data_IF_215488295565
#
_entry.id   IF_215488295565
#
_cell.length_a   1.000
_cell.length_b   1.000
_cell.length_c   1.000
_cell.angle_alpha   90.00
_cell.angle_beta   90.00
_cell.angle_gamma   90.00
#
_symmetry.space_group_name_H-M   'P 1'
#
loop_
_entity.id
_entity.type
_entity.pdbx_description
1 polymer ?
#
# COMPACT_ATOMS: atom_id res chain seq x y z
N UNK A 1 -53.44 31.53 27.96
CA UNK A 1 -53.44 30.50 27.70
C UNK A 1 -52.31 30.69 26.38
N UNK A 2 -51.08 30.49 26.67
CA UNK A 2 -50.01 30.66 25.40
C UNK A 2 -48.56 29.65 25.63
N UNK A 3 -49.13 28.13 25.76
CA UNK A 3 -48.64 26.97 25.88
C UNK A 3 -48.73 25.86 25.29
N UNK A 4 -48.95 25.39 24.60
CA UNK A 4 -48.52 24.54 23.78
C UNK A 4 -48.47 24.05 22.43
N UNK A 5 -47.47 25.04 21.85
CA UNK A 5 -46.48 24.49 20.55
C UNK A 5 -44.85 24.56 20.29
N UNK A 6 -44.31 24.10 21.32
CA UNK A 6 -42.81 23.97 21.22
C UNK A 6 -42.54 22.31 21.26
N UNK A 7 -42.72 21.89 19.90
CA UNK A 7 -42.34 20.63 19.51
C UNK A 7 -42.15 19.10 18.84
N UNK A 8 -42.37 19.72 17.58
CA UNK A 8 -42.05 19.08 16.23
C UNK A 8 -41.07 19.38 14.94
N UNK A 9 -40.53 20.81 15.39
CA UNK A 9 -39.67 21.44 14.61
C UNK A 9 -38.06 21.63 14.89
N UNK A 10 -38.19 21.07 15.82
CA UNK A 10 -36.26 20.81 16.13
C UNK A 10 -35.79 19.80 16.18
N UNK A 11 -36.38 18.55 15.72
CA UNK A 11 -36.39 17.24 15.71
C UNK A 11 -35.46 16.90 14.29
N UNK A 12 -35.76 17.56 13.37
CA UNK A 12 -35.12 17.60 12.08
C UNK A 12 -34.34 19.04 11.41
N UNK A 13 -33.96 19.41 12.25
CA UNK A 13 -32.94 20.56 12.13
C UNK A 13 -31.47 19.93 12.83
N UNK A 14 -31.42 18.59 12.88
CA UNK A 14 -30.12 18.03 13.68
C UNK A 14 -29.82 16.74 12.86
N UNK A 15 -30.28 16.57 11.24
CA UNK A 15 -29.26 15.96 10.65
C UNK A 15 -28.46 16.34 9.57
N UNK A 16 -27.65 16.81 10.41
CA UNK A 16 -25.98 17.45 9.19
C UNK A 16 -25.81 15.65 9.05
N UNK A 17 -25.36 15.27 7.81
CA UNK A 17 -24.76 14.45 7.62
C UNK A 17 -23.33 14.50 7.81
N UNK A 18 -22.85 14.28 8.74
CA UNK A 18 -21.02 13.77 8.97
C UNK A 18 -20.97 13.25 7.64
N UNK A 19 -20.28 13.83 6.74
CA UNK A 19 -19.21 13.37 5.42
C UNK A 19 -17.89 12.52 6.35
N UNK A 20 -18.04 11.16 6.16
CA UNK A 20 -17.06 11.10 6.93
C UNK A 20 -15.71 11.98 7.51
N UNK A 21 -15.08 12.51 8.61
CA UNK A 21 -14.08 12.75 8.95
C UNK A 21 -12.90 12.03 8.38
N UNK A 22 -11.86 13.14 7.91
CA UNK A 22 -10.99 12.64 7.25
C UNK A 22 -10.24 11.49 8.19
N UNK A 23 -9.99 10.45 7.42
CA UNK A 23 -9.41 9.35 8.12
C UNK A 23 -8.44 9.74 8.87
N UNK A 24 -8.62 9.55 10.79
CA UNK A 24 -7.80 9.54 11.38
C UNK A 24 -7.10 8.39 11.34
N UNK A 25 -6.15 8.84 10.62
CA UNK A 25 -4.93 7.97 10.08
C UNK A 25 -3.33 8.34 11.38
N UNK A 26 -4.05 8.11 13.00
CA UNK A 26 -3.36 7.44 13.80
C UNK A 26 -1.62 6.97 13.76
N UNK A 27 -1.54 6.73 12.53
CA UNK A 27 0.16 6.27 12.10
C UNK A 27 0.81 7.76 12.73
N UNK A 28 0.26 8.74 12.61
CA UNK A 28 1.59 10.12 12.21
C UNK A 28 1.59 10.92 13.56
N UNK A 29 1.39 10.32 14.89
CA UNK A 29 2.04 11.12 16.15
C UNK A 29 3.34 11.41 16.67
N UNK A 30 3.92 11.22 15.25
CA UNK A 30 5.62 11.41 15.61
C UNK A 30 5.65 12.83 14.39
N UNK A 31 5.08 13.46 14.57
CA UNK A 31 5.45 14.63 13.70
C UNK A 31 5.70 15.77 14.46
N UNK A 32 7.21 15.88 14.91
CA UNK A 32 7.50 17.12 15.47
C UNK A 32 8.32 17.72 13.74
N UNK A 33 7.34 18.76 13.63
CA UNK A 33 7.75 19.98 12.33
C UNK A 33 8.61 20.42 13.57
N UNK A 34 9.69 20.46 14.57
CA UNK A 34 10.03 20.88 14.69
C UNK A 34 11.62 20.29 14.79
N UNK A 35 12.62 20.31 13.97
CA UNK A 35 13.88 20.43 14.60
C UNK A 35 14.90 19.54 15.13
N UNK A 36 14.79 18.37 15.56
CA UNK A 36 15.65 17.61 15.76
C UNK A 36 16.33 16.87 14.25
N UNK A 37 17.65 17.23 14.52
CA UNK A 37 18.51 16.55 13.41
C UNK A 37 18.83 15.20 14.08
N UNK A 38 18.01 14.42 13.66
CA UNK A 38 17.67 13.30 13.36
C UNK A 38 17.94 12.20 12.38
N UNK A 39 18.91 11.55 12.02
CA UNK A 39 18.56 10.63 10.88
C UNK A 39 16.82 9.69 10.86
N UNK A 40 16.48 9.43 11.70
CA UNK A 40 15.40 9.07 11.77
C UNK A 40 14.26 10.17 11.83
N UNK A 41 14.57 11.10 11.46
CA UNK A 41 13.16 12.36 10.87
C UNK A 41 13.02 12.23 9.63
N UNK A 42 11.97 11.83 9.17
CA UNK A 42 10.84 11.90 7.86
C UNK A 42 10.86 13.42 7.71
N UNK A 43 10.92 14.01 5.97
CA UNK A 43 10.88 14.87 5.80
C UNK A 43 9.51 15.62 6.08
N UNK A 44 8.90 16.53 5.29
CA UNK A 44 7.38 16.86 4.81
C UNK A 44 7.14 16.22 3.79
N UNK A 45 7.56 15.97 2.67
CA UNK A 45 7.45 15.66 1.74
C UNK A 45 7.37 14.18 1.60
N UNK A 46 7.86 13.52 2.24
CA UNK A 46 7.61 12.29 2.94
C UNK A 46 6.53 11.64 3.30
N UNK A 47 6.45 12.58 4.47
CA UNK A 47 4.72 12.69 5.21
C UNK A 47 3.76 13.06 4.42
N UNK A 48 3.99 13.68 3.46
CA UNK A 48 2.74 14.12 2.86
C UNK A 48 2.36 13.32 1.31
N UNK A 49 2.92 12.49 1.00
CA UNK A 49 2.94 11.22 0.12
C UNK A 49 2.64 10.35 0.91
N UNK A 50 3.09 9.83 2.24
CA UNK A 50 2.57 8.49 2.77
C UNK A 50 1.25 8.39 3.26
N UNK A 51 0.52 9.76 2.98
CA UNK A 51 -1.31 9.67 3.58
C UNK A 51 -1.69 8.91 2.25
N UNK A 52 -1.64 8.86 1.02
CA UNK A 52 -1.90 8.22 -0.12
C UNK A 52 -1.36 6.96 -0.12
N UNK A 53 -0.17 6.72 0.27
CA UNK A 53 0.61 5.60 0.55
C UNK A 53 -0.42 4.16 1.63
N UNK A 54 -0.53 5.02 2.68
CA UNK A 54 -1.70 3.99 3.75
C UNK A 54 -2.57 3.58 3.00
N UNK A 55 -3.24 4.44 2.01
CA UNK A 55 -4.79 3.59 1.49
C UNK A 55 -4.53 3.02 0.49
N UNK A 56 -3.27 2.76 -0.39
CA UNK A 56 -2.51 2.18 -1.48
C UNK A 56 -2.10 0.85 -0.67
N UNK A 57 -1.77 1.25 0.39
CA UNK A 57 -1.16 0.13 1.17
C UNK A 57 -2.71 -0.94 1.86
N UNK A 58 -3.34 -0.49 2.16
CA UNK A 58 -4.66 -1.25 2.77
C UNK A 58 -5.12 -2.20 1.92
N UNK A 59 -5.72 -1.36 0.23
CA UNK A 59 -6.21 -1.82 -0.64
C UNK A 59 -5.41 -2.92 -1.57
N UNK A 60 -4.05 -2.96 -1.67
CA UNK A 60 -3.22 -4.38 -1.97
C UNK A 60 -3.18 -5.19 -0.76
N UNK A 61 -2.98 -5.03 0.43
CA UNK A 61 -2.61 -6.22 1.34
C UNK A 61 -4.12 -6.99 1.55
N UNK A 62 -5.28 -6.16 1.88
CA UNK A 62 -6.86 -6.50 1.69
C UNK A 62 -7.06 -6.91 2.70
N UNK A 63 -7.93 -7.86 2.95
CA UNK A 63 -8.49 -8.18 4.37
C UNK A 63 -8.30 -8.04 5.37
N UNK A 64 -6.85 -8.88 5.79
CA UNK A 64 -6.13 -9.40 7.06
C UNK A 64 -5.53 -7.74 7.88
N UNK A 65 -5.05 -6.84 6.66
CA UNK A 65 -4.36 -5.83 6.87
C UNK A 65 -5.64 -4.53 7.31
N UNK A 66 -6.65 -4.52 6.85
CA UNK A 66 -8.21 -3.92 6.95
C UNK A 66 -8.18 -4.18 8.06
N UNK A 67 -8.73 -5.59 8.87
CA UNK A 67 -9.20 -5.85 9.84
C UNK A 67 -7.80 -5.64 11.03
N UNK A 68 -6.93 -5.81 10.74
CA UNK A 68 -6.05 -5.17 11.80
C UNK A 68 -5.42 -3.17 12.06
N UNK A 69 -6.05 -2.81 10.90
CA UNK A 69 -6.18 -1.57 11.42
C UNK A 69 -7.43 -0.79 10.69
N UNK A 70 -8.99 -1.78 11.60
CA UNK A 70 -10.09 -1.57 11.50
C UNK A 70 -10.46 0.56 11.87
N UNK A 71 -9.87 0.47 13.04
CA UNK A 71 -9.94 2.24 13.20
C UNK A 71 -9.85 2.77 12.68
N UNK A 72 -8.81 2.35 11.34
CA UNK A 72 -8.76 3.86 10.41
C UNK A 72 -9.87 3.58 9.34
N UNK A 73 -10.13 1.88 8.34
CA UNK A 73 -10.76 1.53 7.76
C UNK A 73 -12.32 1.38 7.93
N UNK A 74 -12.72 0.87 8.88
CA UNK A 74 -13.79 0.55 9.18
C UNK A 74 -14.42 0.84 10.54
N UNK A 75 -14.38 2.44 10.81
CA UNK A 75 -14.42 2.74 12.12
C UNK A 75 -15.95 2.26 12.73
N UNK A 76 -15.56 2.34 14.22
CA UNK A 76 -16.96 2.34 15.29
C UNK A 76 -17.84 2.96 15.06
N UNK A 77 -19.18 2.90 14.51
CA UNK A 77 -20.09 3.73 14.71
C UNK A 77 -20.84 4.60 15.71
N UNK A 78 -21.65 6.02 15.58
CA UNK A 78 -21.85 5.87 16.96
C UNK A 78 -22.90 5.83 17.51
N UNK A 79 -23.06 5.04 18.71
CA UNK A 79 -23.41 3.99 19.69
C UNK A 79 -23.69 2.71 19.21
N UNK A 80 -22.60 2.37 18.12
CA UNK A 80 -22.25 0.77 18.60
C UNK A 80 -21.88 0.16 19.55
N UNK A 81 -22.09 -0.91 20.19
CA UNK A 81 -22.10 -1.74 20.80
C UNK A 81 -20.51 -2.36 20.45
N UNK A 82 -19.15 -2.59 21.17
CA UNK A 82 -18.05 -2.81 20.97
C UNK A 82 -17.66 -4.48 19.96
N UNK A 83 -18.85 -4.91 20.78
CA UNK A 83 -18.84 -6.45 20.21
C UNK A 83 -19.61 -6.65 19.16
N UNK A 84 -20.57 -5.57 18.98
CA UNK A 84 -21.20 -5.35 17.79
C UNK A 84 -20.27 -4.99 16.28
N UNK A 85 -19.71 -4.35 16.88
CA UNK A 85 -18.66 -3.27 16.45
C UNK A 85 -17.49 -4.82 15.34
N UNK A 86 -16.76 -5.67 16.80
CA UNK A 86 -16.20 -6.74 16.25
C UNK A 86 -16.60 -7.54 15.61
N UNK A 87 -17.80 -8.03 15.83
CA UNK A 87 -18.41 -8.88 15.00
C UNK A 87 -18.75 -8.10 13.31
N UNK A 88 -19.01 -7.00 13.46
CA UNK A 88 -19.35 -6.73 11.74
C UNK A 88 -17.29 -6.56 11.01
N UNK A 89 -16.64 -5.97 12.03
CA UNK A 89 -15.11 -6.41 11.75
C UNK A 89 -14.84 -7.73 11.04
N UNK A 90 -15.01 -8.76 11.68
CA UNK A 90 -14.67 -9.67 11.67
C UNK A 90 -15.42 -10.71 10.69
N UNK A 91 -16.88 -10.18 10.07
CA UNK A 91 -17.66 -10.58 9.00
C UNK A 91 -17.87 -9.61 7.66
N UNK A 92 -16.53 -8.64 7.68
CA UNK A 92 -15.99 -7.77 6.60
C UNK A 92 -15.37 -8.35 5.97
N UNK A 93 -15.16 -8.61 4.19
CA UNK A 93 -14.25 -9.17 3.20
C UNK A 93 -14.54 -8.19 2.50
N UNK A 94 -13.01 -8.07 2.06
CA UNK A 94 -12.48 -6.87 0.99
C UNK A 94 -11.93 -7.66 -0.57
N UNK A 95 -12.87 -7.21 -1.24
CA UNK A 95 -12.79 -7.65 -2.76
C UNK A 95 -11.16 -6.87 -3.62
N UNK A 96 -10.73 -7.10 -3.90
CA UNK A 96 -9.19 -6.36 -4.45
C UNK A 96 -8.97 -5.86 -5.65
N UNK A 97 -10.05 -4.73 -6.04
CA UNK A 97 -10.08 -4.50 -7.43
C UNK A 97 -9.31 -3.87 -7.62
N UNK A 98 -8.65 -3.03 -6.82
CA UNK A 98 -7.14 -2.13 -7.19
C UNK A 98 -6.02 -3.23 -7.22
N UNK A 99 -5.88 -4.09 -6.63
CA UNK A 99 -4.11 -4.84 -6.76
C UNK A 99 -4.87 -5.79 -7.73
N UNK A 100 -5.62 -6.13 -8.80
CA UNK A 100 -6.06 -6.90 -9.90
C UNK A 100 -5.66 -6.01 -10.74
N UNK A 101 -5.83 -4.50 -10.79
CA UNK A 101 -5.47 -3.28 -11.96
C UNK A 101 -4.02 -3.49 -11.77
N UNK A 102 -3.54 -3.28 -10.55
CA UNK A 102 -1.76 -3.18 -10.65
C UNK A 102 -1.34 -4.35 -11.39
N UNK A 103 -2.04 -5.74 -11.07
CA UNK A 103 -1.69 -6.92 -11.59
C UNK A 103 -1.63 -6.96 -13.19
N UNK A 104 -2.84 -6.56 -13.56
CA UNK A 104 -3.52 -6.82 -15.18
C UNK A 104 -2.28 -5.70 -15.78
N UNK A 105 -1.91 -4.18 -15.15
CA UNK A 105 -0.85 -3.38 -15.78
C UNK A 105 0.13 -4.07 -16.13
N UNK A 106 0.69 -4.34 -14.66
CA UNK A 106 2.11 -4.93 -15.04
C UNK A 106 2.37 -6.10 -15.88
N UNK A 107 0.96 -7.15 -16.40
CA UNK A 107 0.94 -8.53 -17.10
C UNK A 107 0.98 -7.69 -18.45
N UNK A 108 -0.15 -6.71 -18.62
CA UNK A 108 0.41 -6.29 -20.32
C UNK A 108 1.84 -5.67 -20.27
N UNK A 109 2.51 -4.95 -19.46
CA UNK A 109 4.01 -3.94 -19.62
C UNK A 109 5.20 -5.34 -19.80
N UNK A 110 4.95 -6.35 -19.48
CA UNK A 110 6.01 -7.23 -19.05
C UNK A 110 5.15 -8.30 -19.74
N UNK A 111 4.54 -8.20 -20.59
CA UNK A 111 4.29 -9.34 -21.42
C UNK A 111 4.83 -9.99 -22.15
N UNK A 112 6.27 -9.43 -22.49
CA UNK A 112 7.39 -10.10 -23.47
C UNK A 112 8.49 -9.86 -22.08
N UNK A 113 9.03 -10.90 -22.33
CA UNK A 113 10.61 -10.61 -21.57
C UNK A 113 11.43 -9.70 -22.24
N UNK A 114 12.04 -9.52 -21.26
CA UNK A 114 12.53 -7.67 -21.67
C UNK A 114 14.60 -8.74 -22.53
N UNK A 115 14.04 -7.75 -23.39
CA UNK A 115 15.34 -7.92 -23.90
C UNK A 115 16.79 -7.24 -23.93
N UNK A 116 17.93 -8.03 -23.05
CA UNK A 116 19.27 -7.33 -23.09
C UNK A 116 19.93 -7.72 -24.41
N UNK A 117 20.74 -6.54 -25.18
CA UNK A 117 21.89 -6.76 -25.93
C UNK A 117 23.20 -6.24 -25.55
N UNK A 118 24.19 -6.95 -25.76
CA UNK A 118 25.54 -6.48 -25.43
C UNK A 118 26.39 -7.94 -25.03
N UNK A 119 26.81 -7.74 -23.71
CA UNK A 119 27.92 -8.22 -23.41
C UNK A 119 27.54 -9.57 -22.85
N UNK A 120 27.74 -11.03 -22.89
CA UNK A 120 27.65 -12.44 -21.94
C UNK A 120 27.17 -12.16 -20.92
N UNK A 121 28.15 -11.35 -20.18
CA UNK A 121 28.25 -11.45 -18.59
C UNK A 121 27.01 -10.55 -18.23
N UNK A 122 26.58 -9.75 -19.30
CA UNK A 122 24.90 -8.89 -18.86
C UNK A 122 23.58 -9.97 -19.38
N UNK A 123 24.03 -10.52 -20.38
CA UNK A 123 22.90 -11.37 -21.29
C UNK A 123 22.60 -11.95 -20.74
N UNK A 124 23.87 -13.44 -20.05
CA UNK A 124 23.47 -14.78 -19.57
C UNK A 124 23.70 -14.63 -17.88
N UNK A 125 24.67 -13.73 -17.17
CA UNK A 125 24.64 -14.09 -15.98
C UNK A 125 24.14 -13.08 -15.32
N UNK A 126 24.32 -11.96 -15.36
CA UNK A 126 23.98 -10.83 -14.68
C UNK A 126 22.06 -10.87 -14.80
N UNK A 127 21.51 -11.49 -15.85
CA UNK A 127 20.46 -11.00 -16.17
C UNK A 127 19.92 -12.13 -15.39
N UNK A 128 19.99 -13.71 -14.95
CA UNK A 128 19.41 -14.39 -14.14
C UNK A 128 19.73 -13.80 -12.40
N UNK A 129 20.44 -13.45 -12.04
CA UNK A 129 20.25 -13.29 -10.98
C UNK A 129 20.21 -11.83 -10.71
N UNK A 130 19.86 -10.66 -10.47
CA UNK A 130 19.61 -9.41 -10.56
C UNK A 130 20.52 -8.74 -9.24
N UNK A 131 19.49 -9.32 -8.05
CA UNK A 131 19.69 -9.26 -6.70
C UNK A 131 20.33 -9.93 -5.31
N UNK A 132 21.31 -11.14 -6.21
CA UNK A 132 21.33 -11.75 -5.26
C UNK A 132 21.01 -12.63 -4.94
N UNK A 133 19.81 -12.92 -4.90
CA UNK A 133 19.00 -13.67 -3.97
C UNK A 133 18.41 -14.85 -4.90
N UNK A 134 18.73 -14.98 -6.32
CA UNK A 134 18.56 -15.83 -7.38
C UNK A 134 17.05 -15.11 -8.46
N UNK A 135 16.96 -13.91 -8.29
CA UNK A 135 15.82 -13.63 -8.74
C UNK A 135 16.36 -12.61 -10.42
N UNK A 136 15.59 -13.47 -11.15
CA UNK A 136 15.50 -12.50 -12.40
C UNK A 136 15.16 -11.63 -13.25
N UNK A 137 15.91 -10.91 -14.07
CA UNK A 137 15.68 -9.42 -14.90
C UNK A 137 13.84 -9.24 -15.04
N UNK A 138 13.74 -10.27 -15.32
CA UNK A 138 11.69 -10.08 -15.26
C UNK A 138 11.21 -10.29 -14.35
N UNK A 139 11.44 -10.89 -13.47
CA UNK A 139 11.06 -10.90 -12.03
C UNK A 139 10.90 -9.77 -11.09
N UNK A 140 12.56 -9.82 -11.45
CA UNK A 140 12.69 -8.25 -10.41
C UNK A 140 11.69 -6.95 -11.27
N UNK A 141 11.96 -7.21 -12.15
CA UNK A 141 11.15 -5.52 -12.79
C UNK A 141 9.80 -5.69 -13.00
N UNK A 142 9.11 -6.67 -12.84
CA UNK A 142 7.49 -7.41 -12.57
C UNK A 142 7.52 -6.69 -10.98
N UNK A 143 8.42 -6.94 -9.82
CA UNK A 143 8.11 -6.45 -8.51
C UNK A 143 8.02 -4.79 -8.64
N UNK A 144 9.17 -4.31 -8.96
CA UNK A 144 9.46 -3.11 -9.25
C UNK A 144 8.14 -2.56 -9.90
N UNK A 145 7.67 -2.80 -11.07
CA UNK A 145 6.51 -1.99 -11.42
C UNK A 145 5.27 -1.99 -10.61
N UNK A 146 5.40 -3.23 -9.81
CA UNK A 146 3.77 -3.35 -9.29
C UNK A 146 4.00 -2.57 -8.03
N UNK A 147 5.32 -2.09 -6.96
CA UNK A 147 5.80 -1.65 -6.28
C UNK A 147 5.38 -0.03 -6.87
N UNK A 148 5.95 0.76 -8.10
CA UNK A 148 5.89 1.73 -8.52
C UNK A 148 4.52 1.86 -9.08
N UNK A 149 3.58 1.07 -9.13
CA UNK A 149 2.30 1.69 -9.92
C UNK A 149 1.24 1.59 -8.32
N UNK A 150 1.76 0.71 -7.36
CA UNK A 150 1.37 1.35 -5.68
C UNK A 150 1.01 2.17 -5.21
N UNK A 151 2.88 2.98 -5.15
CA UNK A 151 2.92 3.82 -4.31
C UNK A 151 3.48 5.35 -5.24
N UNK A 152 2.95 5.04 -6.40
CA UNK A 152 3.51 6.26 -7.43
C UNK A 152 5.07 6.48 -7.82
N UNK A 153 5.74 5.54 -7.27
CA UNK A 153 7.77 5.64 -7.81
C UNK A 153 7.89 4.51 -7.05
N UNK A 154 9.26 3.84 -7.31
CA UNK A 154 10.00 2.99 -6.47
C UNK A 154 11.16 3.02 -6.66
N UNK A 155 12.19 2.13 -5.91
CA UNK A 155 13.91 2.93 -6.00
C UNK A 155 14.32 1.77 -6.24
N UNK A 156 15.55 1.59 -7.33
CA UNK A 156 16.86 0.51 -6.80
C UNK A 156 17.68 1.18 -6.79
N UNK A 157 18.61 0.42 -5.78
CA UNK A 157 20.01 1.16 -5.14
C UNK A 157 20.73 -0.13 -5.47
N UNK A 158 21.67 0.66 -6.56
CA UNK A 158 22.51 -0.55 -6.92
C UNK A 158 23.91 -0.11 -5.91
N UNK A 159 24.26 -1.72 -5.74
CA UNK A 159 24.97 -1.69 -4.60
C UNK A 159 26.52 -3.01 -4.80
N UNK A 160 27.16 -2.78 -4.13
CA UNK A 160 28.66 -3.71 -4.41
C UNK A 160 29.35 -4.31 -3.14
N UNK A 161 29.39 -5.56 -2.94
CA UNK A 161 29.80 -6.25 -1.88
C UNK A 161 31.22 -5.13 -1.26
N UNK A 162 31.31 -5.15 0.05
CA UNK A 162 32.00 -4.43 0.47
C UNK A 162 33.71 -5.55 0.38
N UNK A 163 34.94 -4.87 -0.15
CA UNK A 163 36.23 -5.31 -0.14
C UNK A 163 36.46 -6.80 0.67
N UNK A 164 36.66 -8.11 0.23
CA UNK A 164 37.07 -8.88 1.14
C UNK A 164 38.48 -9.69 1.14
N UNK A 165 39.71 -8.31 1.30
CA UNK A 165 40.59 -8.64 0.45
C UNK A 165 41.16 -9.20 -0.44
N UNK A 166 39.77 -9.57 -1.34
CA UNK A 166 40.45 -9.85 -2.62
C UNK A 166 41.40 -8.66 -3.44
N UNK A 167 43.16 -9.49 -3.89
CA UNK A 167 43.65 -9.30 -4.82
C UNK A 167 43.83 -8.71 -6.22
N UNK A 168 42.64 -9.56 -7.00
CA UNK A 168 42.86 -9.97 -8.30
C UNK A 168 41.30 -9.65 -8.70
N UNK A 169 40.65 -9.47 -9.82
CA UNK A 169 39.59 -9.64 -10.89
C UNK A 169 39.42 -10.99 -10.91
N UNK A 170 40.43 -12.24 -11.20
CA UNK A 170 40.25 -13.43 -10.80
C UNK A 170 39.31 -13.46 -9.97
N UNK A 171 39.92 -13.26 -8.64
CA UNK A 171 39.40 -13.89 -7.84
C UNK A 171 38.03 -13.43 -7.05
N UNK A 172 38.19 -11.92 -7.47
CA UNK A 172 36.44 -11.35 -7.02
C UNK A 172 35.63 -12.03 -8.11
N UNK A 173 35.86 -12.62 -9.29
CA UNK A 173 34.87 -13.45 -10.27
C UNK A 173 34.82 -14.69 -9.71
N UNK A 174 35.68 -15.85 -8.97
CA UNK A 174 35.70 -16.46 -8.63
C UNK A 174 34.67 -16.53 -6.91
N UNK A 175 34.57 -15.74 -6.42
CA UNK A 175 34.06 -14.94 -5.46
C UNK A 175 32.66 -14.71 -5.38
N UNK A 176 32.49 -14.63 -6.69
CA UNK A 176 30.94 -14.34 -7.44
C UNK A 176 30.41 -12.95 -7.19
N UNK A 177 31.76 -11.67 -7.00
CA UNK A 177 31.71 -10.75 -6.63
C UNK A 177 31.52 -9.80 -7.89
N UNK A 178 30.49 -9.20 -7.56
CA UNK A 178 29.37 -8.45 -9.00
C UNK A 178 28.68 -7.62 -8.08
N UNK A 179 28.09 -6.58 -8.55
CA UNK A 179 26.64 -5.44 -8.66
C UNK A 179 25.85 -6.27 -8.21
N UNK A 180 24.98 -5.56 -7.46
CA UNK A 180 23.29 -6.17 -7.13
C UNK A 180 22.51 -4.78 -7.00
N UNK A 181 20.96 -5.39 -7.63
CA UNK A 181 20.11 -4.58 -7.37
C UNK A 181 19.56 -4.65 -6.08
N UNK A 182 19.33 -3.82 -5.08
CA UNK A 182 18.39 -3.87 -4.38
C UNK A 182 17.07 -3.05 -4.16
N UNK A 183 15.89 -3.63 -4.25
CA UNK A 183 14.47 -3.02 -4.14
C UNK A 183 14.77 -2.54 -2.78
N UNK A 184 14.01 -0.83 -3.19
CA UNK A 184 13.79 -0.23 -1.79
C UNK A 184 12.57 0.12 -1.88
N UNK A 185 11.28 -0.11 -1.06
CA UNK A 185 9.93 0.40 -1.01
C UNK A 185 10.13 1.98 -0.85
N UNK A 186 9.58 2.62 -1.46
CA UNK A 186 9.14 4.25 -1.66
C UNK A 186 9.20 4.96 0.62
N UNK A 187 8.44 3.61 0.97
CA UNK A 187 7.92 4.23 2.26
C UNK A 187 8.87 3.83 3.80
N UNK A 188 10.42 3.28 2.58
CA UNK A 188 11.37 3.21 3.33
C UNK A 188 12.27 4.80 3.28
N UNK A 189 11.87 4.95 2.43
CA UNK A 189 12.26 6.97 2.04
C UNK A 189 12.12 7.52 3.37
N UNK A 190 12.94 7.88 3.91
CA UNK A 190 12.14 9.01 5.30
C UNK A 190 12.82 10.38 4.90
N UNK A 191 13.98 10.65 3.52
CA UNK A 191 14.08 11.63 3.17
C UNK A 191 15.15 11.97 2.17
N UNK A 192 15.20 13.26 1.54
CA UNK A 192 16.59 13.38 0.72
C UNK A 192 16.80 14.66 0.32
N UNK A 193 17.87 14.95 0.13
CA UNK A 193 18.39 16.60 0.00
C UNK A 193 19.07 16.21 -1.61
N UNK A 194 18.46 17.52 -2.27
CA UNK A 194 18.91 17.83 -3.49
C UNK A 194 20.01 19.15 -3.68
N UNK A 195 20.83 19.10 -4.89
CA UNK A 195 21.73 20.29 -4.67
C UNK A 195 20.68 21.11 -5.85
N UNK A 196 20.55 22.16 -5.09
CA UNK A 196 19.85 23.34 -5.95
C UNK A 196 21.30 24.40 -6.42
N UNK A 197 22.33 24.41 -6.13
CA UNK A 197 23.30 25.46 -6.50
C UNK A 197 24.20 25.35 -7.20
N UNK A 198 25.23 23.72 -7.68
CA UNK A 198 25.69 23.69 -8.78
C UNK A 198 25.10 22.70 -9.59
N UNK A 199 24.32 21.86 -8.96
CA UNK A 199 24.12 20.81 -10.54
C UNK A 199 22.39 20.53 -9.68
N UNK A 200 21.26 21.29 -10.59
CA UNK A 200 19.99 21.09 -10.25
C UNK A 200 19.34 19.66 -10.59
N UNK A 201 18.56 19.57 -9.45
CA UNK A 201 18.20 17.99 -9.17
C UNK A 201 18.91 16.50 -8.79
N UNK A 202 20.13 16.85 -8.39
CA UNK A 202 20.95 15.97 -8.18
C UNK A 202 20.38 15.43 -6.96
N UNK A 203 20.53 14.27 -6.71
CA UNK A 203 20.56 13.96 -5.17
C UNK A 203 22.02 13.84 -4.29
N UNK A 204 22.00 14.76 -3.60
CA UNK A 204 22.99 14.92 -2.60
C UNK A 204 23.11 14.45 -1.10
N UNK A 205 21.59 13.78 -0.23
CA UNK A 205 21.69 12.59 0.40
C UNK A 205 20.56 12.04 0.36
N UNK A 206 20.79 10.92 0.36
CA UNK A 206 19.18 9.79 0.81
C UNK A 206 19.65 9.04 2.06
N UNK A 207 18.17 9.07 2.67
CA UNK A 207 17.94 8.17 4.26
C UNK A 207 16.78 7.41 3.79
N UNK A 208 17.65 6.02 4.05
CA UNK A 208 17.28 4.87 3.90
C UNK A 208 17.13 4.11 5.13
N UNK A 209 15.63 3.69 5.79
CA UNK A 209 15.30 3.01 6.82
C UNK A 209 15.45 0.89 6.08
N UNK A 210 16.34 0.66 7.10
CA UNK A 210 16.46 -0.66 7.08
C UNK A 210 16.19 -1.86 8.55
N UNK A 211 15.78 -2.95 7.64
CA UNK A 211 16.13 -3.83 9.33
C UNK A 211 17.07 -4.34 8.98
N UNK A 212 17.95 -4.45 9.87
CA UNK A 212 19.13 -5.59 9.94
C UNK A 212 18.57 -6.57 10.84
N UNK A 213 18.91 -7.97 10.44
CA UNK A 213 18.46 -9.15 10.95
C UNK A 213 20.14 -9.94 11.59
N UNK A 214 20.34 -9.71 12.99
CA UNK A 214 21.74 -10.13 13.34
C UNK A 214 21.40 -11.84 13.77
N UNK A 215 22.18 -13.02 13.54
CA UNK A 215 21.83 -13.89 14.43
C UNK A 215 22.44 -13.89 15.60
N UNK A 216 21.35 -14.25 16.72
CA UNK A 216 21.71 -14.51 18.44
C UNK A 216 21.74 -15.93 19.27
N UNK A 217 22.46 -16.39 18.98
CA UNK A 217 22.96 -17.50 19.11
C UNK A 217 23.44 -18.68 18.10
N UNK A 218 22.93 -19.64 18.72
CA UNK A 218 22.31 -20.72 16.85
C UNK A 218 21.46 -20.92 16.45
N UNK A 219 19.82 -20.48 17.03
CA UNK A 219 18.64 -20.55 16.35
C UNK A 219 18.17 -19.32 16.33
N UNK A 220 18.62 -18.03 17.06
CA UNK A 220 17.75 -17.08 17.54
C UNK A 220 18.30 -15.94 16.33
N UNK A 221 17.33 -14.78 16.15
CA UNK A 221 17.87 -13.83 15.47
C UNK A 221 17.18 -12.54 16.38
N UNK A 222 17.90 -11.59 16.03
CA UNK A 222 17.89 -9.97 16.54
C UNK A 222 17.48 -9.04 15.33
N UNK A 223 16.40 -8.82 15.34
CA UNK A 223 16.34 -7.53 14.53
C UNK A 223 16.46 -5.89 15.00
N UNK A 224 17.16 -5.28 14.28
CA UNK A 224 17.36 -3.88 14.85
C UNK A 224 17.09 -2.48 13.86
N UNK A 225 16.01 -2.16 14.30
CA UNK A 225 16.10 -0.58 13.38
C UNK A 225 17.22 -0.11 12.74
N UNK A 226 17.71 0.12 11.49
CA UNK A 226 18.56 1.25 10.74
C UNK A 226 18.82 1.90 10.11
N UNK A 227 19.41 2.94 10.24
CA UNK A 227 19.35 3.96 8.14
C UNK A 227 20.17 3.80 8.05
N UNK A 228 19.95 3.53 6.88
CA UNK A 228 21.08 4.15 5.71
C UNK A 228 21.34 5.51 5.67
N UNK A 229 22.17 6.48 5.54
CA UNK A 229 22.44 7.71 4.39
C UNK A 229 23.08 7.27 3.79
N UNK A 230 23.06 7.57 2.40
CA UNK A 230 24.05 7.67 1.23
C UNK A 230 24.19 9.17 0.60
N UNK A 231 25.28 9.38 0.48
CA UNK A 231 25.75 10.76 0.22
C UNK A 231 26.91 9.89 -1.50
N UNK A 232 26.48 11.12 -1.72
CA UNK A 232 28.24 10.87 -3.40
C UNK A 232 29.15 10.25 -2.50
N UNK A 233 29.88 9.48 -3.33
CA UNK A 233 31.33 8.70 -2.65
C UNK A 233 31.27 8.02 -1.32
N UNK A 234 30.01 8.13 -0.08
CA UNK A 234 29.95 7.60 0.89
C UNK A 234 28.95 7.31 1.16
N UNK A 235 28.78 6.22 2.40
CA UNK A 235 27.51 5.92 3.24
C UNK A 235 27.80 5.61 4.59
N UNK A 236 26.49 6.25 5.48
CA UNK A 236 26.89 5.61 7.16
C UNK A 236 25.58 5.03 7.34
N UNK A 237 25.46 3.99 8.44
CA UNK A 237 24.71 3.19 8.92
C UNK A 237 24.76 3.81 10.48
N UNK A 238 23.37 4.42 10.95
CA UNK A 238 22.92 4.61 12.21
C UNK A 238 22.13 3.25 12.71
N UNK A 239 22.47 3.07 13.85
CA UNK A 239 21.54 1.56 14.44
C UNK A 239 20.33 2.71 15.15
N UNK A 240 19.65 2.43 15.63
CA UNK A 240 18.20 3.14 17.00
C UNK A 240 19.17 1.92 18.68
N UNK A 241 19.51 2.70 19.34
CA UNK A 241 19.84 1.95 20.68
C UNK A 241 18.64 1.37 21.08
N UNK A 242 18.98 -0.10 21.49
CA UNK A 242 17.98 -0.66 22.63
C UNK A 242 18.02 0.11 23.78
N UNK A 243 16.99 0.68 23.78
CA UNK A 243 16.75 1.16 25.38
C UNK A 243 16.07 -0.05 26.13
N UNK A 244 16.15 -0.10 27.55
CA UNK A 244 16.18 -1.11 28.52
C UNK A 244 14.44 -0.98 28.31
N UNK A 245 14.12 -0.66 28.37
CA UNK A 245 12.58 -0.25 28.39
C UNK A 245 11.59 -0.60 27.19
N UNK A 246 12.39 -1.41 25.92
CA UNK A 246 12.04 -1.65 24.93
C UNK A 246 12.04 -3.34 24.93
N UNK A 247 12.77 -3.25 25.70
CA UNK A 247 12.94 -5.23 26.12
C UNK A 247 11.36 -5.70 27.31
N UNK A 248 11.01 -4.53 27.74
CA UNK A 248 10.06 -5.06 28.81
C UNK A 248 8.74 -5.46 28.24
N UNK A 249 8.57 -3.98 27.13
CA UNK A 249 7.31 -3.91 26.30
C UNK A 249 6.63 -5.17 25.23
N UNK A 250 8.15 -6.00 25.11
CA UNK A 250 8.02 -7.50 23.85
C UNK A 250 7.47 -8.28 25.05
N UNK A 251 7.20 -8.27 26.28
CA UNK A 251 7.00 -9.52 27.60
C UNK A 251 5.23 -9.08 27.77
N UNK A 252 4.79 -8.17 27.56
CA UNK A 252 3.42 -8.08 28.13
C UNK A 252 2.36 -7.61 27.30
N UNK A 253 2.15 -8.00 26.24
CA UNK A 253 1.18 -7.88 25.26
C UNK A 253 -0.10 -6.58 25.53
N UNK A 254 0.26 -6.05 25.85
CA UNK A 254 -0.53 -4.05 25.60
C UNK A 254 0.27 -3.25 25.23
N UNK A 255 -0.47 -3.33 23.89
CA UNK A 255 -0.46 -2.00 23.09
C UNK A 255 -0.45 -0.92 23.85
N UNK A 256 -0.13 0.14 24.33
CA UNK A 256 -0.01 0.98 25.52
C UNK A 256 0.64 1.89 24.78
N UNK A 257 0.20 2.04 23.65
CA UNK A 257 0.96 3.20 22.93
C UNK A 257 0.67 4.84 23.08
N UNK A 258 1.61 4.80 24.00
CA UNK A 258 2.12 6.56 24.87
C UNK A 258 3.44 6.67 24.17
N UNK A 259 3.76 6.67 22.72
CA UNK A 259 5.00 7.17 22.01
C UNK A 259 5.12 8.77 22.28
N UNK A 260 5.30 9.56 23.35
CA UNK A 260 5.20 10.83 23.76
C UNK A 260 6.72 11.25 24.12
N UNK A 261 7.83 10.51 23.93
CA UNK A 261 8.89 10.93 24.14
C UNK A 261 9.17 11.10 22.53
N UNK A 262 9.64 12.29 21.84
CA UNK A 262 10.77 12.44 21.58
C UNK A 262 11.93 11.68 21.76
N UNK A 263 12.24 10.58 20.47
CA UNK A 263 13.52 10.29 20.75
C UNK A 263 14.54 11.40 20.09
N UNK A 264 15.26 11.81 21.70
CA UNK A 264 16.69 12.83 21.18
C UNK A 264 17.89 12.44 20.56
N UNK A 265 18.40 13.06 19.86
CA UNK A 265 19.59 12.65 19.13
C UNK A 265 20.84 12.01 19.58
N UNK A 266 20.37 11.69 20.77
CA UNK A 266 21.25 10.41 21.33
C UNK A 266 20.67 9.10 21.37
N UNK A 267 19.98 8.44 20.66
CA UNK A 267 18.83 7.02 20.93
C UNK A 267 19.60 6.15 19.49
N UNK A 268 20.84 6.73 19.02
CA UNK A 268 21.34 5.69 17.98
C UNK A 268 22.64 6.24 17.67
N UNK A 269 23.30 5.17 17.35
CA UNK A 269 24.95 5.47 17.00
C UNK A 269 25.54 5.10 15.60
N UNK A 270 26.57 5.06 15.49
CA UNK A 270 27.30 5.14 14.04
C UNK A 270 27.17 3.65 13.89
N UNK A 271 26.70 2.89 13.62
CA UNK A 271 26.83 1.23 13.48
C UNK A 271 28.17 1.22 12.75
N UNK A 272 27.95 1.81 11.27
CA UNK A 272 28.89 1.18 9.95
C UNK A 272 29.13 2.34 9.16
N UNK A 273 30.34 2.76 9.02
CA UNK A 273 30.43 3.52 7.12
C UNK A 273 31.61 2.80 6.46
N UNK A 274 31.30 3.57 5.07
CA UNK A 274 31.69 3.15 3.85
C UNK A 274 32.19 4.11 2.76
N UNK A 275 32.83 3.74 1.88
CA UNK A 275 33.15 4.30 0.88
C UNK A 275 32.80 3.94 -0.82
N UNK A 276 32.61 4.57 -1.30
CA UNK A 276 32.22 3.86 -2.62
C UNK A 276 32.54 4.18 -3.89
N UNK A 277 32.91 4.51 -4.87
CA UNK A 277 33.55 4.89 -6.48
C UNK A 277 32.91 5.42 -7.00
N UNK A 278 31.64 5.28 -6.96
CA UNK A 278 30.81 6.47 -7.87
C UNK A 278 30.83 7.78 -7.52
N UNK A 279 30.51 8.66 -8.28
CA UNK A 279 30.56 10.30 -7.89
C UNK A 279 28.83 10.64 -7.66
N UNK A 280 28.24 9.31 -7.74
CA UNK A 280 26.79 10.26 -7.69
C UNK A 280 26.30 8.81 -6.82
N UNK A 281 25.01 9.02 -5.81
CA UNK A 281 24.26 8.47 -5.71
C UNK A 281 23.39 7.08 -6.03
N UNK A 282 23.82 6.09 -5.99
CA UNK A 282 23.86 4.82 -7.14
C UNK A 282 21.94 4.51 -6.55
N UNK A 283 21.44 5.55 -6.67
CA UNK A 283 20.15 5.54 -6.28
C UNK A 283 18.81 5.73 -7.45
N UNK A 284 18.50 4.59 -8.02
CA UNK A 284 17.52 4.91 -9.24
C UNK A 284 16.03 5.05 -9.13
N UNK A 285 15.37 5.67 -9.12
CA UNK A 285 13.54 6.16 -9.12
C UNK A 285 12.92 5.79 -10.28
N UNK A 286 12.22 4.80 -10.03
CA UNK A 286 11.24 4.60 -11.12
C UNK A 286 9.90 5.23 -10.83
N UNK A 287 9.31 5.75 -11.47
CA UNK A 287 8.31 6.37 -11.79
C UNK A 287 6.72 6.31 -12.54
N UNK A 288 5.44 5.90 -11.67
CA UNK A 288 4.77 5.88 -12.69
C UNK A 288 3.79 6.89 -12.19
N UNK A 289 4.31 8.02 -11.41
CA UNK A 289 2.75 8.72 -11.32
C UNK A 289 3.66 9.92 -10.69
N UNK A 290 5.02 10.28 -11.47
CA UNK A 290 5.97 11.43 -10.95
C UNK A 290 5.23 12.97 -10.57
N UNK A 291 5.25 13.54 -9.96
CA UNK A 291 5.10 15.46 -9.40
C UNK A 291 6.40 15.95 -9.50
N UNK A 292 7.81 15.83 -8.76
CA UNK A 292 8.61 16.34 -8.95
C UNK A 292 9.54 15.14 -8.30
N UNK A 293 11.08 15.56 -8.44
CA UNK A 293 12.07 14.30 -8.21
C UNK A 293 11.96 14.44 -6.85
N UNK A 294 11.85 12.85 -6.69
CA UNK A 294 11.56 12.13 -5.40
C UNK A 294 10.10 12.14 -4.71
N UNK A 295 9.41 12.73 -5.95
CA UNK A 295 7.92 12.72 -5.12
C UNK A 295 7.03 12.31 -6.24
N UNK A 296 6.17 11.73 -5.63
CA UNK A 296 5.05 10.94 -6.30
C UNK A 296 3.54 11.05 -6.06
N UNK A 297 2.11 10.68 -6.37
CA UNK A 297 1.45 10.10 -6.90
C UNK A 297 0.67 9.07 -7.17
N UNK A 298 0.22 8.22 -6.34
CA UNK A 298 -0.28 7.02 -6.63
C UNK A 298 -1.36 6.81 -7.89
N UNK A 299 -0.88 6.39 -9.46
CA UNK A 299 -1.50 6.70 -10.35
C UNK A 299 -3.54 5.95 -9.92
N UNK A 300 -3.09 5.20 -9.55
CA UNK A 300 -4.62 4.31 -8.67
C UNK A 300 -5.10 4.35 -7.95
N UNK A 301 -5.09 6.18 -7.39
CA UNK A 301 -5.44 6.32 -5.66
C UNK A 301 -6.21 7.19 -6.02
N UNK A 302 -7.28 6.93 -6.54
CA UNK A 302 -8.57 7.69 -6.81
C UNK A 302 -9.55 5.88 -6.74
N UNK A 303 -9.58 5.18 -7.54
CA UNK A 303 -9.83 3.94 -7.33
C UNK A 303 -9.54 3.03 -6.20
N UNK A 304 -8.51 3.18 -5.55
CA UNK A 304 -8.56 2.85 -4.21
C UNK A 304 -9.26 3.52 -3.43
N UNK A 305 -9.59 4.55 -3.35
CA UNK A 305 -10.46 5.18 -2.66
C UNK A 305 -11.81 4.80 -2.71
N UNK A 306 -12.40 4.65 -4.26
CA UNK A 306 -13.80 3.59 -4.52
C UNK A 306 -13.76 2.17 -4.01
N UNK A 307 -12.28 1.95 -3.74
CA UNK A 307 -12.23 0.16 -3.17
C UNK A 307 -12.50 0.34 -1.62
N UNK A 308 -11.93 1.37 -1.18
CA UNK A 308 -12.11 1.85 0.48
C UNK A 308 -13.56 1.92 0.60
N UNK A 309 -14.37 2.38 -0.12
CA UNK A 309 -15.83 3.34 0.35
C UNK A 309 -16.72 2.11 0.22
N UNK A 310 -16.27 1.17 -1.15
CA UNK A 310 -17.40 -0.41 -1.51
C UNK A 310 -17.03 -1.15 -0.22
N UNK A 311 -15.50 -1.34 0.61
CA UNK A 311 -15.34 -2.36 1.51
C UNK A 311 -16.15 -1.88 2.68
N UNK A 312 -16.13 -0.58 3.29
CA UNK A 312 -17.28 0.01 3.95
C UNK A 312 -18.76 -0.19 3.56
N UNK A 313 -19.41 -0.29 2.33
CA UNK A 313 -20.29 -0.18 2.19
C UNK A 313 -20.89 -2.05 2.19
N UNK A 314 -20.62 -2.43 1.90
CA UNK A 314 -20.27 -3.91 1.51
C UNK A 314 -20.44 -4.73 3.02
N UNK A 315 -19.86 -4.09 3.86
CA UNK A 315 -19.28 -4.65 5.01
C UNK A 315 -20.64 -4.15 6.43
N UNK A 316 -20.80 -2.96 5.93
CA UNK A 316 -22.70 -2.49 6.56
C UNK A 316 -23.52 -3.22 5.93
N UNK A 317 -23.83 -3.61 4.78
CA UNK A 317 -24.84 -4.62 3.94
C UNK A 317 -24.56 -5.85 4.91
N UNK A 318 -23.56 -6.28 4.84
CA UNK A 318 -22.91 -7.44 5.23
C UNK A 318 -23.95 -8.35 7.01
N UNK A 319 -23.34 -6.72 7.64
CA UNK A 319 -23.66 -6.79 9.02
C UNK A 319 -25.03 -6.69 8.79
N UNK A 320 -25.72 -5.55 8.20
CA UNK A 320 -27.21 -5.36 8.33
C UNK A 320 -28.11 -7.08 7.68
N UNK A 321 -27.76 -7.50 6.95
CA UNK A 321 -28.80 -8.26 6.80
C UNK A 321 -28.35 -9.85 7.99
N UNK A 322 -26.97 -9.90 8.62
CA UNK A 322 -27.31 -10.87 9.63
C UNK A 322 -28.04 -10.77 10.65
N UNK A 323 -28.15 -8.80 11.14
CA UNK A 323 -28.99 -9.10 12.03
C UNK A 323 -30.56 -9.07 11.99
N UNK A 324 -30.93 -8.68 10.62
CA UNK A 324 -31.95 -8.64 10.28
C UNK A 324 -32.52 -10.35 9.64
N UNK A 325 -31.47 -11.24 9.64
CA UNK A 325 -31.76 -12.63 9.25
C UNK A 325 -31.94 -13.50 10.69
N UNK A 326 -32.32 -12.62 11.75
CA UNK A 326 -32.51 -13.06 13.49
C UNK A 326 -34.25 -11.94 13.70
N UNK A 327 -35.16 -12.57 12.83
CA UNK A 327 -36.42 -11.71 13.12
C UNK A 327 -36.65 -11.49 14.82
N UNK A 328 -37.03 -10.72 15.28
CA UNK A 328 -37.52 -10.17 16.59
C UNK A 328 -38.47 -10.59 16.59
N UNK A 329 -38.73 -11.46 18.19
CA UNK A 329 -40.64 -12.02 18.27
C UNK A 329 -40.28 -10.86 19.29
N UNK A 330 -41.68 -9.85 19.58
CA UNK A 330 -42.42 -9.08 20.01
C UNK A 330 -43.45 -9.81 20.60
N UNK A 331 -43.71 -9.49 21.69
CA UNK A 331 -44.99 -10.00 22.35
C UNK A 331 -45.46 -8.27 23.12
N UNK A 332 -47.01 -8.56 23.16
CA UNK A 332 -47.70 -7.13 23.38
C UNK A 332 -48.62 -7.81 24.60
N UNK A 333 -48.26 -7.15 25.78
CA UNK A 333 -49.33 -7.33 26.61
C UNK A 333 -48.93 -8.30 27.80
N UNK A 334 -47.93 -9.03 27.75
CA UNK A 334 -47.18 -9.46 28.81
C UNK A 334 -46.34 -8.72 29.91
N UNK A 335 -46.08 -9.59 31.04
CA UNK A 335 -46.00 -9.29 31.89
C UNK A 335 -43.99 -9.60 32.32
N UNK A 336 -43.72 -8.99 32.54
CA UNK A 336 -41.96 -9.29 32.89
C UNK A 336 -41.58 -9.91 34.10
N UNK A 337 -42.59 -11.23 34.27
CA UNK A 337 -42.74 -11.72 35.15
C UNK A 337 -42.32 -13.14 34.66
N UNK A 338 -42.80 -13.83 33.16
CA UNK A 338 -42.57 -14.81 32.59
C UNK A 338 -41.08 -14.91 32.25
N UNK A 339 -40.38 -15.26 33.18
CA UNK A 339 -39.08 -15.79 32.96
C UNK A 339 -38.95 -17.12 32.33
N UNK A 340 -38.50 -17.55 31.47
CA UNK A 340 -38.32 -18.97 31.09
C UNK A 340 -39.54 -19.19 29.76
N UNK A 341 -38.96 -18.43 28.73
CA UNK A 341 -39.82 -18.53 27.49
C UNK A 341 -38.79 -19.03 26.86
N UNK A 342 -38.82 -20.27 26.47
CA UNK A 342 -38.17 -21.60 25.18
C UNK A 342 -38.49 -20.91 23.78
N UNK A 343 -38.29 -20.44 22.94
CA UNK A 343 -38.49 -19.94 21.70
C UNK A 343 -37.56 -21.86 21.25
N UNK A 344 -38.45 -21.67 20.51
CA UNK A 344 -38.11 -23.02 19.83
C UNK A 344 -38.76 -23.59 18.60
N UNK A 345 -38.15 -23.38 17.26
CA UNK A 345 -39.55 -23.93 15.81
C UNK A 345 -40.36 -24.51 15.77
N UNK A 346 -40.55 -25.43 17.40
CA UNK A 346 -41.64 -26.52 17.35
C UNK A 346 -42.57 -26.80 18.28
N UNK A 347 -42.56 -24.81 19.25
CA UNK A 347 -43.57 -24.80 20.15
C UNK A 347 -44.62 -23.88 19.69
N UNK A 348 -45.69 -24.13 19.55
CA UNK A 348 -46.99 -23.51 19.69
C UNK A 348 -47.24 -22.28 20.84
N UNK A 349 -47.20 -21.28 21.01
CA UNK A 349 -47.91 -20.21 21.96
C UNK A 349 -49.01 -19.87 22.08
N UNK A 350 -49.76 -20.37 22.95
CA UNK A 350 -50.67 -19.61 23.28
C UNK A 350 -51.28 -18.22 23.72
N UNK A 351 -51.69 -17.48 23.11
CA UNK A 351 -52.03 -15.89 23.93
C UNK A 351 -53.16 -16.02 24.62
N UNK A 352 -53.37 -15.17 25.36
CA UNK A 352 -54.61 -14.82 26.32
C UNK A 352 -55.29 -13.61 24.91
N UNK A 353 -56.61 -13.72 25.09
CA UNK A 353 -57.72 -12.39 24.53
C UNK A 353 -57.00 -11.03 25.08
N UNK A 354 -56.10 -10.06 24.04
CA UNK A 354 -55.74 -8.81 23.62
C UNK A 354 -54.04 -9.04 23.88
N UNK A 355 -53.75 -10.27 23.93
CA UNK A 355 -52.14 -10.23 23.82
C UNK A 355 -51.73 -10.43 22.62
N UNK A 356 -50.84 -9.97 21.96
CA UNK A 356 -50.66 -9.92 20.43
C UNK A 356 -48.84 -10.65 20.79
N UNK A 357 -48.25 -11.48 19.89
CA UNK A 357 -47.03 -12.19 19.53
C UNK A 357 -46.89 -12.09 17.97
N UNK A 358 -46.09 -11.82 17.42
CA UNK A 358 -45.62 -11.51 15.96
C UNK A 358 -44.11 -11.23 15.78
N UNK A 359 -43.46 -11.48 14.45
CA UNK A 359 -41.75 -11.39 14.30
C UNK A 359 -42.32 -9.81 13.68
N UNK A 360 -40.95 -9.16 14.41
CA UNK A 360 -40.84 -7.84 13.53
C UNK A 360 -39.33 -8.25 12.58
N UNK A 361 -39.82 -8.07 11.21
CA UNK A 361 -38.36 -7.48 10.16
C UNK A 361 -38.46 -6.15 9.75
N UNK A 362 -36.58 -6.01 9.50
CA UNK A 362 -36.63 -4.96 8.45
C UNK A 362 -37.01 -4.67 7.69
N UNK A 363 -37.21 -3.60 7.35
CA UNK A 363 -37.60 -3.51 5.49
C UNK A 363 -36.59 -3.66 4.75
N UNK A 364 -37.12 -4.93 3.50
CA UNK A 364 -36.16 -5.10 2.50
C UNK A 364 -36.19 -4.43 1.46
N UNK A 365 -36.43 -2.52 1.53
CA UNK A 365 -36.07 -1.97 0.49
C UNK A 365 -35.13 -1.27 0.66
N UNK A 366 -34.49 -1.12 1.96
CA UNK A 366 -33.44 -0.47 2.25
C UNK A 366 -32.11 -1.04 2.36
N UNK A 367 -32.25 -2.82 1.90
CA UNK A 367 -31.10 -3.16 1.71
C UNK A 367 -31.47 -3.75 0.20
N UNK A 368 -32.14 -3.71 -0.29
CA UNK A 368 -32.13 -2.84 -2.33
C UNK A 368 -31.21 -1.80 -2.35
N UNK A 369 -31.46 -0.82 -1.70
CA UNK A 369 -30.43 0.53 -1.86
C UNK A 369 -29.21 0.38 -1.41
N UNK A 370 -29.12 -0.47 -0.42
CA UNK A 370 -27.37 -0.54 -0.23
C UNK A 370 -27.00 -1.31 -1.42
N UNK A 371 -27.70 -2.58 -1.57
CA UNK A 371 -27.13 -3.71 -2.63
C UNK A 371 -27.22 -2.63 -3.99
N UNK A 372 -27.63 -1.96 -4.34
CA UNK A 372 -27.50 -0.81 -5.65
C UNK A 372 -26.11 0.37 -5.33
N UNK A 373 -26.15 0.71 -4.58
CA UNK A 373 -24.98 1.42 -4.14
C UNK A 373 -23.39 0.61 -4.36
N UNK A 374 -23.30 -0.67 -3.93
CA UNK A 374 -22.46 -0.93 -4.10
C UNK A 374 -21.95 -1.39 -5.55
N UNK A 375 -23.39 -1.92 -6.47
CA UNK A 375 -23.05 -2.51 -7.61
C UNK A 375 -23.12 -1.06 -8.62
N UNK A 376 -23.15 0.49 -8.11
CA UNK A 376 -22.64 1.92 -8.60
C UNK A 376 -21.22 1.60 -8.53
N UNK A 377 -20.87 1.43 -7.30
CA UNK A 377 -19.44 1.37 -6.99
C UNK A 377 -18.67 0.47 -7.54
N UNK A 378 -18.99 -0.66 -8.01
CA UNK A 378 -18.37 -1.72 -8.51
C UNK A 378 -18.02 -1.17 -10.19
N UNK A 379 -19.54 -0.59 -10.76
CA UNK A 379 -19.46 0.10 -12.39
C UNK A 379 -18.53 0.83 -12.32
N UNK A 380 -18.75 2.10 -11.52
CA UNK A 380 -17.48 3.07 -11.44
C UNK A 380 -16.00 2.55 -11.35
N UNK A 381 -15.83 1.59 -10.61
CA UNK A 381 -14.48 1.25 -10.36
C UNK A 381 -14.10 0.53 -11.49
N UNK A 382 -14.73 -0.84 -12.15
CA UNK A 382 -14.74 -0.96 -13.83
C UNK A 382 -14.37 -0.27 -14.60
N UNK A 383 -15.37 0.59 -14.38
CA UNK A 383 -14.92 2.03 -16.05
C UNK A 383 -13.97 2.94 -15.61
N UNK A 384 -13.50 3.25 -14.43
CA UNK A 384 -11.91 3.65 -14.47
C UNK A 384 -11.09 2.96 -14.54
N UNK A 385 -10.76 1.49 -14.22
CA UNK A 385 -10.31 0.37 -14.02
C UNK A 385 -9.95 0.17 -15.66
N UNK A 386 -10.89 0.36 -16.23
CA UNK A 386 -11.01 -0.49 -17.89
C UNK A 386 -10.63 0.78 -19.03
N UNK A 387 -10.65 2.00 -18.59
CA UNK A 387 -10.27 2.96 -19.42
C UNK A 387 -9.01 3.26 -18.76
N UNK A 388 -8.04 2.50 -17.61
CA UNK A 388 -6.51 2.51 -17.77
C UNK A 388 -6.17 1.28 -18.12
N UNK A 389 -6.76 -0.29 -18.30
CA UNK A 389 -6.31 -1.12 -18.80
C UNK A 389 -6.96 -1.64 -20.13
N UNK A 390 -7.81 -1.20 -20.38
CA UNK A 390 -8.74 -2.07 -21.61
C UNK A 390 -9.61 -1.86 -21.95
N UNK A 391 -9.54 -1.81 -23.41
CA UNK A 391 -10.75 -1.44 -24.51
C UNK A 391 -12.31 -1.91 -24.60
N UNK A 392 -12.54 -2.94 -23.76
CA UNK A 392 -13.72 -3.25 -23.52
C UNK A 392 -14.67 -2.08 -22.82
N UNK A 393 -15.95 -1.36 -23.69
CA UNK A 393 -16.90 -0.64 -22.50
C UNK A 393 -17.80 -1.92 -22.97
N UNK A 394 -18.63 -1.95 -22.28
CA UNK A 394 -19.74 -2.96 -22.14
C UNK A 394 -21.14 -2.19 -22.88
N UNK A 395 -20.96 -0.75 -23.56
CA UNK A 395 -22.06 -0.58 -24.46
C UNK A 395 -21.56 -0.07 -25.86
N UNK A 396 -22.24 -0.54 -27.25
CA UNK A 396 -21.97 -0.71 -28.21
C UNK A 396 -22.01 0.85 -28.32
N UNK A 397 -20.28 1.08 -28.75
CA UNK A 397 -20.35 2.51 -29.26
C UNK A 397 -19.53 2.39 -30.85
N UNK A 398 -19.48 3.60 -31.81
CA UNK A 398 -18.83 3.83 -33.09
C UNK A 398 -17.26 3.65 -32.74
N UNK A 399 -16.92 2.60 -34.25
CA UNK A 399 -15.77 1.95 -34.16
C UNK A 399 -14.53 3.28 -33.82
N UNK A 400 -15.14 4.81 -34.15
CA UNK A 400 -13.92 5.61 -34.44
C UNK A 400 -13.81 6.02 -32.17
N UNK A 401 -14.76 6.00 -31.25
CA UNK A 401 -14.67 6.12 -30.11
C UNK A 401 -14.01 5.23 -29.48
N UNK A 402 -13.78 3.91 -30.16
CA UNK A 402 -13.04 2.45 -29.66
C UNK A 402 -11.42 3.09 -30.10
N UNK A 403 -11.42 3.67 -31.11
CA UNK A 403 -10.05 4.39 -31.77
C UNK A 403 -9.27 4.90 -30.63
N UNK A 404 -10.44 6.11 -29.94
CA UNK A 404 -9.65 7.48 -29.23
C UNK A 404 -9.56 6.57 -27.72
N UNK A 405 -10.12 5.60 -27.17
CA UNK A 405 -10.17 5.17 -25.94
C UNK A 405 -9.07 4.06 -26.04
N UNK A 406 -8.70 3.37 -27.38
CA UNK A 406 -7.30 2.51 -27.51
C UNK A 406 -6.06 3.59 -27.49
N UNK A 407 -5.94 4.69 -28.05
CA UNK A 407 -4.28 5.62 -28.09
C UNK A 407 -4.34 6.13 -26.68
N UNK A 408 -5.31 6.49 -25.79
CA UNK A 408 -5.23 6.91 -24.37
C UNK A 408 -4.58 6.02 -23.18
N UNK A 409 -5.20 4.36 -23.13
CA UNK A 409 -4.79 3.29 -22.71
C UNK A 409 -3.44 3.15 -23.05
N UNK A 410 -3.08 3.03 -24.30
CA UNK A 410 -1.88 2.36 -25.01
C UNK A 410 -1.04 3.62 -24.98
N UNK A 411 -1.26 4.91 -24.08
CA UNK A 411 -0.01 6.02 -23.93
C UNK A 411 0.14 6.23 -22.64
N UNK A 412 -0.63 5.64 -21.56
CA UNK A 412 0.12 5.29 -20.31
C UNK A 412 0.63 3.68 -20.03
N UNK A 413 0.19 3.02 -20.86
CA UNK A 413 1.22 1.25 -20.12
C UNK A 413 2.57 1.90 -21.23
N UNK A 414 2.48 2.56 -22.49
CA UNK A 414 3.58 2.75 -22.82
C UNK A 414 4.04 3.97 -22.28
N UNK A 415 3.87 5.07 -21.59
CA UNK A 415 4.55 5.92 -20.72
C UNK A 415 5.58 4.80 -19.62
N UNK A 416 5.10 4.42 -19.14
CA UNK A 416 5.18 3.13 -17.97
C UNK A 416 6.01 2.59 -18.21
N UNK A 417 6.10 2.00 -19.76
CA UNK A 417 7.08 0.93 -19.98
C UNK A 417 8.02 1.93 -20.75
N UNK A 418 7.95 2.86 -21.08
CA UNK A 418 9.28 3.76 -20.98
C UNK A 418 10.28 3.87 -19.96
N UNK A 419 9.42 4.40 -18.90
CA UNK A 419 10.04 5.26 -17.96
C UNK A 419 10.73 3.55 -17.10
N UNK A 420 9.71 2.81 -17.43
CA UNK A 420 10.83 1.36 -16.52
C UNK A 420 12.10 0.83 -17.42
N UNK A 421 12.23 1.04 -18.93
CA UNK A 421 13.02 0.78 -19.64
C UNK A 421 14.65 1.61 -19.32
N UNK A 422 14.25 2.99 -19.22
CA UNK A 422 15.17 4.08 -18.97
C UNK A 422 15.58 3.70 -17.71
N UNK A 423 14.86 3.66 -16.72
CA UNK A 423 15.64 3.59 -15.20
C UNK A 423 16.11 1.76 -15.44
N UNK A 424 15.71 1.35 -15.87
CA UNK A 424 16.72 0.02 -16.18
C UNK A 424 17.88 -0.15 -16.72
N UNK A 425 17.96 0.57 -17.73
CA UNK A 425 18.86 1.15 -18.68
C UNK A 425 19.82 2.04 -17.65
N UNK A 426 19.46 2.93 -17.27
CA UNK A 426 20.15 4.14 -15.86
C UNK A 426 20.89 2.99 -14.76
N UNK A 427 20.25 1.54 -14.33
CA UNK A 427 20.80 0.69 -12.96
C UNK A 427 21.62 -0.02 -13.93
N UNK A 428 21.74 -0.72 -14.91
CA UNK A 428 22.79 -1.19 -15.99
C UNK A 428 24.06 -0.54 -16.18
N UNK A 429 23.85 1.05 -16.35
CA UNK A 429 24.92 2.03 -17.10
C UNK A 429 25.98 2.25 -14.84
N UNK A 430 25.01 1.90 -13.91
CA UNK A 430 25.80 2.41 -12.69
C UNK A 430 26.31 1.40 -12.46
N UNK A 431 25.41 -0.18 -12.76
CA UNK A 431 26.40 -1.08 -12.11
C UNK A 431 27.94 -1.68 -13.24
N UNK A 432 27.48 -1.30 -14.55
CA UNK A 432 28.55 -1.34 -15.30
C UNK A 432 30.24 -0.57 -15.27
N UNK A 433 29.38 0.87 -14.31
CA UNK A 433 30.79 1.44 -13.92
C UNK A 433 32.10 0.93 -12.60
N UNK A 434 30.72 -0.05 -12.09
CA UNK A 434 31.82 -0.65 -11.38
C UNK A 434 32.78 -2.09 -11.75
N UNK A 435 32.15 -2.85 -12.90
CA UNK A 435 32.67 -3.86 -13.37
C UNK A 435 33.78 -3.25 -14.69
N UNK A 436 33.37 -2.49 -15.21
CA UNK A 436 34.74 -1.93 -16.08
C UNK A 436 33.66 -2.27 -17.48
N UNK A 437 33.15 -2.55 -17.69
CA UNK A 437 32.32 -2.99 -19.03
C UNK A 437 31.31 -1.90 -19.39
N UNK A 438 31.20 -2.25 -21.05
CA UNK A 438 29.65 -1.69 -21.37
C UNK A 438 28.79 -2.05 -20.77
N UNK A 439 27.78 -1.05 -20.52
CA UNK A 439 25.97 -1.72 -20.18
C UNK A 439 25.64 -1.96 -21.60
N UNK A 440 24.89 -3.24 -21.54
CA UNK A 440 23.74 -3.54 -22.26
C UNK A 440 23.10 -2.82 -22.61
N UNK A 441 22.25 -3.01 -24.12
CA UNK A 441 21.14 -2.10 -24.25
C UNK A 441 20.22 -2.86 -23.93
N UNK A 442 18.87 -2.11 -23.13
CA UNK A 442 17.32 -2.63 -22.95
C UNK A 442 16.40 -2.48 -23.16
N UNK A 443 15.90 -3.36 -23.47
CA UNK A 443 14.53 -3.39 -24.53
C UNK A 443 13.16 -3.75 -23.88
N UNK A 444 12.29 -3.18 -23.75
CA UNK A 444 10.80 -3.40 -23.14
C UNK A 444 9.97 -3.23 -24.60
N UNK A 445 9.25 -4.44 -24.74
CA UNK A 445 8.06 -4.53 -25.42
C UNK A 445 6.97 -3.40 -25.29
N UNK A 446 6.47 -2.73 -26.01
CA UNK A 446 5.44 -1.84 -26.72
C UNK A 446 4.31 -2.32 -27.32
N UNK A 447 4.47 -3.38 -27.34
CA UNK A 447 3.26 -4.59 -28.43
C UNK A 447 2.21 -5.06 -27.03
N UNK A 448 1.12 -4.28 -26.48
CA UNK A 448 -0.01 -4.37 -25.76
C UNK A 448 -0.96 -4.82 -26.60
N UNK A 449 -1.32 -5.16 -28.11
CA UNK A 449 -2.24 -5.53 -28.70
C UNK A 449 -2.74 -7.14 -28.12
N UNK A 450 -4.07 -7.53 -27.67
CA UNK A 450 -4.05 -8.62 -27.10
C UNK A 450 -5.20 -9.27 -28.30
N UNK A 451 -5.34 -8.73 -29.64
CA UNK A 451 -5.98 -8.78 -30.47
C UNK A 451 -5.38 -10.12 -32.19
N UNK A 452 -3.94 -9.47 -32.09
CA UNK A 452 -3.11 -10.36 -32.48
C UNK A 452 -2.81 -12.02 -32.16
N UNK A 453 -3.14 -12.49 -30.99
CA UNK A 453 -3.08 -14.18 -30.11
C UNK A 453 -4.14 -15.04 -30.96
N UNK A 454 -5.27 -14.38 -30.95
CA UNK A 454 -6.49 -15.01 -31.44
C UNK A 454 -7.00 -15.48 -32.89
N UNK A 455 -5.76 -15.00 -33.89
CA UNK A 455 -6.18 -14.94 -35.45
C UNK A 455 -5.27 -16.57 -35.23
#
# INVERSE_FOLDING_TARGET
DARKSRGLGDVYKRQTYSVPGPIRTNIISSTSAGGEDSPFTRTRAVLDMMKGWEIMKAVTEGTDYLRQNSEAFLPLEPREDFDAYLARVNRAVFSPFTQRLIRAATGLVLRKPITLTGDPYWTEMFKMDVDGCKSDLDEYARRLLMCSLTYGQSHILVDYPAPSGAVSLAEERQQNRRPYWIEIDPTNIYGWRLDRESNYGNLIQVRIAEKAVLPDGEFGESIYDQMRVIEPGRYRVFRKKETVQDLYEENDGAYSGDMSSPAGAKDYELSESGQFSLGEIPLVTVYSGKIDNMTSKPPLLDIAYLNLAHYQRQADLIHSLHVASQPMLVMEGYDDQTKDLAISVNYAMATQPGNKVYYVEPASSAFDAQSAEIKELQMQMATLGISTLSQQKFVAESADARRLDRVDTNSMLSMVSMELEQKLQKAFNLSAQYVGLEPPEVKISRDFDIERLIG
#
